data_IF_053229791714
#
_entry.id   IF_053229791714
#
_cell.length_a   1.000
_cell.length_b   1.000
_cell.length_c   1.000
_cell.angle_alpha   90.00
_cell.angle_beta   90.00
_cell.angle_gamma   90.00
#
_symmetry.space_group_name_H-M   'P 1'
#
loop_
_entity.id
_entity.type
_entity.pdbx_description
1 polymer ?
#
# COMPACT_ATOMS: atom_id res chain seq x y z
N UNK A 1 1.55 -5.02 -15.07
CA UNK A 1 0.70 -5.35 -14.06
C UNK A 1 0.25 -4.24 -13.75
N UNK A 2 0.99 -3.31 -12.75
CA UNK A 2 0.81 -1.75 -12.22
C UNK A 2 -0.27 -0.78 -13.35
N UNK A 3 0.52 -0.95 -14.68
CA UNK A 3 -0.55 0.06 -15.91
C UNK A 3 -1.48 -0.78 -15.77
N UNK A 4 -1.48 -1.71 -16.05
CA UNK A 4 -2.81 -2.33 -16.70
C UNK A 4 -3.90 -2.32 -15.06
N UNK A 5 -3.46 -2.04 -13.64
CA UNK A 5 -4.37 -2.45 -12.59
C UNK A 5 -5.07 -0.47 -12.76
N UNK A 6 -4.17 0.68 -13.43
CA UNK A 6 -4.53 1.62 -13.26
C UNK A 6 -5.47 2.39 -14.33
N UNK A 7 -5.48 1.45 -15.29
CA UNK A 7 -5.95 1.61 -16.51
C UNK A 7 -7.27 0.76 -16.09
N UNK A 8 -7.50 -0.29 -15.44
CA UNK A 8 -8.81 -1.56 -15.43
C UNK A 8 -9.70 0.09 -14.11
N UNK A 9 -8.88 0.48 -13.15
CA UNK A 9 -9.62 1.28 -11.93
C UNK A 9 -10.25 2.91 -12.73
N UNK A 10 -9.20 3.11 -13.86
CA UNK A 10 -9.79 4.20 -14.27
C UNK A 10 -11.28 4.12 -15.64
N UNK A 11 -11.02 3.21 -16.31
CA UNK A 11 -11.99 2.78 -17.64
C UNK A 11 -12.93 2.03 -16.72
N UNK A 12 -13.44 1.77 -15.56
CA UNK A 12 -14.78 0.60 -15.14
C UNK A 12 -16.24 1.34 -15.66
N UNK A 13 -16.59 0.38 -15.85
CA UNK A 13 -18.25 1.09 -16.13
C UNK A 13 -19.02 0.10 -14.77
N UNK A 14 -19.24 0.20 -13.83
CA UNK A 14 -19.75 -0.59 -12.93
C UNK A 14 -21.70 -0.26 -13.18
N UNK A 15 -22.69 -1.20 -12.58
CA UNK A 15 -23.83 -1.15 -12.28
C UNK A 15 -23.44 -0.60 -11.19
N UNK A 16 -24.09 0.97 -10.98
CA UNK A 16 -24.48 1.68 -10.01
C UNK A 16 -26.00 1.68 -9.38
N UNK A 17 -25.83 1.96 -7.62
CA UNK A 17 -26.87 1.85 -7.02
C UNK A 17 -26.74 3.06 -6.24
N UNK A 18 -27.66 4.21 -6.50
CA UNK A 18 -27.66 5.11 -5.80
C UNK A 18 -28.56 5.75 -4.68
N UNK A 19 -28.36 5.27 -3.47
CA UNK A 19 -28.83 4.73 -2.41
C UNK A 19 -27.92 5.69 -1.11
N UNK A 20 -28.84 6.14 0.18
CA UNK A 20 -28.46 6.22 1.63
C UNK A 20 -28.04 5.07 2.38
N UNK A 21 -26.75 4.97 2.68
CA UNK A 21 -26.52 3.63 3.86
C UNK A 21 -27.72 3.21 4.19
N UNK A 22 -28.34 3.99 4.82
CA UNK A 22 -29.95 3.38 5.82
C UNK A 22 -30.65 2.93 5.04
N UNK A 23 -30.45 2.65 3.71
CA UNK A 23 -31.64 1.94 2.99
C UNK A 23 -30.61 0.91 2.50
N UNK A 24 -29.37 0.85 2.85
CA UNK A 24 -28.86 -1.14 2.70
C UNK A 24 -28.19 -1.34 3.96
N UNK A 25 -28.81 -0.55 4.78
CA UNK A 25 -28.16 -1.26 6.38
C UNK A 25 -28.27 -2.87 6.46
N UNK A 26 -29.44 -3.59 5.80
CA UNK A 26 -29.61 -5.04 6.09
C UNK A 26 -28.27 -6.08 4.97
N UNK A 27 -28.29 -5.01 3.92
CA UNK A 27 -27.07 -6.03 3.31
C UNK A 27 -25.31 -5.57 3.07
N UNK A 28 -24.95 -4.40 4.32
CA UNK A 28 -23.95 -3.99 4.59
C UNK A 28 -23.06 -4.54 5.83
N UNK A 29 -22.79 -5.24 5.64
CA UNK A 29 -21.42 -6.28 6.16
C UNK A 29 -20.57 -5.33 6.96
N UNK A 30 -20.63 -4.22 6.78
CA UNK A 30 -19.29 -3.32 7.63
C UNK A 30 -20.12 -1.45 8.21
N UNK A 31 -19.97 -0.83 8.98
CA UNK A 31 -20.12 0.43 8.84
C UNK A 31 -19.62 1.42 8.08
N UNK A 32 -19.64 2.20 7.14
CA UNK A 32 -19.42 2.96 5.60
C UNK A 32 -18.68 4.19 6.65
N UNK A 33 -18.87 4.52 8.26
CA UNK A 33 -18.36 5.50 8.62
C UNK A 33 -16.44 5.15 8.95
N UNK A 34 -16.28 3.42 9.10
CA UNK A 34 -15.15 3.15 9.31
C UNK A 34 -14.65 2.71 8.06
N UNK A 35 -14.93 3.60 6.14
CA UNK A 35 -13.76 3.43 5.42
C UNK A 35 -13.40 5.10 5.58
N UNK A 36 -12.11 5.20 4.86
CA UNK A 36 -10.99 6.54 5.19
C UNK A 36 -11.94 7.70 4.13
N UNK A 37 -12.33 8.83 4.92
CA UNK A 37 -12.85 10.07 4.20
C UNK A 37 -12.16 11.24 4.54
N UNK A 38 -11.74 12.21 3.58
CA UNK A 38 -11.07 13.32 3.42
C UNK A 38 -11.37 14.27 5.15
N UNK A 39 -10.52 15.18 5.30
CA UNK A 39 -10.93 16.14 6.46
C UNK A 39 -12.15 16.94 5.54
N UNK A 40 -12.75 17.14 6.69
CA UNK A 40 -14.00 17.54 6.04
C UNK A 40 -15.17 16.71 4.88
N UNK A 41 -15.01 15.43 5.12
CA UNK A 41 -15.76 14.77 4.38
C UNK A 41 -17.13 15.28 4.89
N UNK A 42 -18.17 14.97 3.59
CA UNK A 42 -19.30 15.55 3.67
C UNK A 42 -20.37 13.81 4.17
N UNK A 43 -20.07 12.66 3.78
CA UNK A 43 -20.60 11.80 3.95
C UNK A 43 -21.30 11.96 5.51
N UNK A 44 -22.16 10.94 5.69
CA UNK A 44 -23.08 10.53 6.35
C UNK A 44 -24.45 9.97 6.29
N UNK A 45 -24.51 8.87 7.34
CA UNK A 45 -25.68 7.72 6.54
C UNK A 45 -26.93 7.51 5.73
N UNK A 46 -27.72 9.40 5.60
CA UNK A 46 -28.80 9.60 4.63
C UNK A 46 -28.12 10.00 3.52
N UNK A 47 -26.96 10.47 3.84
CA UNK A 47 -26.39 10.68 2.28
C UNK A 47 -26.69 9.92 1.41
N UNK A 48 -27.39 10.34 -0.50
CA UNK A 48 -27.07 9.60 -1.57
C UNK A 48 -25.55 9.58 -1.84
N UNK A 49 -25.39 7.98 -2.18
CA UNK A 49 -24.07 8.01 -3.10
C UNK A 49 -24.12 7.02 -3.75
N UNK A 50 -23.72 6.88 -4.47
CA UNK A 50 -23.11 5.78 -5.90
C UNK A 50 -22.75 4.30 -5.24
N UNK A 51 -22.81 3.27 -5.13
CA UNK A 51 -22.78 2.04 -4.82
C UNK A 51 -22.80 0.88 -5.63
N UNK A 52 -21.53 0.14 -5.55
CA UNK A 52 -21.46 -1.04 -6.17
C UNK A 52 -21.30 -2.20 -5.61
N UNK A 53 -21.77 -3.31 -6.32
CA UNK A 53 -21.63 -4.66 -5.18
C UNK A 53 -20.01 -4.87 -5.29
N UNK A 54 -20.01 -5.61 -4.18
CA UNK A 54 -18.67 -6.21 -3.79
C UNK A 54 -19.00 -7.40 -3.10
N UNK A 55 -17.42 -8.26 -2.72
CA UNK A 55 -18.09 -9.69 -1.78
C UNK A 55 -17.24 -9.27 -0.72
N UNK A 56 -17.75 -10.46 0.22
CA UNK A 56 -16.54 -10.16 1.49
C UNK A 56 -15.93 -10.96 1.09
N UNK A 57 -14.13 -10.86 1.84
CA UNK A 57 -13.08 -11.99 1.39
C UNK A 57 -13.55 -13.32 2.08
N UNK A 58 -13.60 -13.48 3.38
CA UNK A 58 -13.82 -15.16 4.35
C UNK A 58 -15.40 -15.63 3.72
N UNK A 59 -16.20 -14.93 3.80
CA UNK A 59 -17.23 -15.38 3.58
C UNK A 59 -18.29 -15.50 2.45
N UNK A 60 -17.61 -14.84 1.49
CA UNK A 60 -18.24 -14.68 -0.13
C UNK A 60 -19.83 -14.45 -0.04
N UNK A 61 -19.84 -13.25 1.23
CA UNK A 61 -21.31 -12.57 1.04
C UNK A 61 -21.19 -11.60 0.21
N UNK A 62 -22.13 -11.19 -0.64
CA UNK A 62 -22.36 -9.86 -1.43
C UNK A 62 -22.49 -8.74 -0.49
N UNK A 63 -22.14 -7.47 -0.27
CA UNK A 63 -22.15 -6.45 0.28
C UNK A 63 -22.07 -5.12 -0.97
N UNK A 64 -22.03 -3.88 -0.31
CA UNK A 64 -21.96 -2.68 -1.50
C UNK A 64 -20.55 -1.75 -0.86
N UNK A 65 -19.55 -1.37 -1.77
CA UNK A 65 -19.04 -0.44 -1.16
C UNK A 65 -19.30 1.25 -1.96
N UNK A 66 -19.20 2.53 -1.40
CA UNK A 66 -19.44 3.31 -1.94
C UNK A 66 -18.10 3.54 -3.14
N UNK A 67 -19.04 3.88 -4.29
CA UNK A 67 -18.29 3.83 -5.70
C UNK A 67 -16.65 5.18 -5.57
N UNK A 68 -17.26 6.41 -4.61
CA UNK A 68 -15.67 7.62 -4.89
C UNK A 68 -14.67 6.62 -3.34
N UNK A 69 -15.14 5.25 -2.94
CA UNK A 69 -14.11 4.67 -2.23
C UNK A 69 -13.37 3.39 -2.94
N UNK A 70 -13.72 3.29 -4.34
CA UNK A 70 -13.52 2.32 -5.00
C UNK A 70 -12.47 3.07 -6.13
N UNK A 71 -13.23 4.19 -6.67
CA UNK A 71 -12.98 4.89 -8.45
C UNK A 71 -11.17 5.37 -8.15
N UNK A 72 -10.22 5.55 -8.83
CA UNK A 72 -9.57 6.04 -9.12
C UNK A 72 -8.71 6.54 -10.37
N UNK A 73 -9.38 7.89 -10.41
CA UNK A 73 -9.85 8.32 -11.77
C UNK A 73 -9.07 10.33 -11.76
N UNK A 74 -8.30 10.80 -11.65
CA UNK A 74 -8.56 12.24 -11.95
C UNK A 74 -8.84 12.88 -13.04
N UNK A 75 -9.76 12.63 -13.60
CA UNK A 75 -10.64 13.05 -14.35
C UNK A 75 -11.47 14.51 -14.04
N UNK A 76 -10.89 15.82 -14.16
CA UNK A 76 -12.10 16.76 -14.15
C UNK A 76 -13.09 17.01 -15.00
N UNK A 77 -14.22 17.02 -14.28
CA UNK A 77 -15.33 16.95 -14.98
C UNK A 77 -15.85 18.62 -14.50
N UNK A 78 -16.93 19.24 -15.36
CA UNK A 78 -17.52 20.33 -15.17
C UNK A 78 -18.54 19.78 -14.40
N UNK A 79 -18.61 19.64 -13.25
CA UNK A 79 -19.75 19.03 -12.28
C UNK A 79 -19.15 19.61 -11.07
N UNK A 80 -19.92 19.51 -10.26
CA UNK A 80 -19.78 19.94 -8.54
C UNK A 80 -19.99 18.80 -7.86
N UNK A 81 -19.13 17.93 -6.81
CA UNK A 81 -19.48 16.85 -6.02
C UNK A 81 -19.29 16.67 -4.93
N UNK A 82 -19.70 16.61 -3.17
CA UNK A 82 -18.83 16.53 -2.04
C UNK A 82 -17.91 15.86 -2.06
N UNK A 83 -16.92 15.90 -0.93
CA UNK A 83 -15.90 15.12 -1.01
C UNK A 83 -16.77 13.87 -0.22
N UNK A 84 -16.51 12.93 -0.05
CA UNK A 84 -17.25 11.81 0.72
C UNK A 84 -16.58 11.15 1.00
N UNK A 85 -15.70 9.92 0.06
CA UNK A 85 -14.70 8.93 0.37
C UNK A 85 -13.34 9.39 -0.23
N UNK A 86 -12.13 9.02 0.37
CA UNK A 86 -10.50 9.31 -0.15
C UNK A 86 -10.17 8.28 -1.18
N UNK A 87 -10.07 8.89 -2.38
CA UNK A 87 -9.66 8.12 -3.67
C UNK A 87 -7.81 7.61 -3.07
N UNK A 88 -7.98 6.35 -3.41
CA UNK A 88 -6.13 6.63 -3.58
C UNK A 88 -5.93 5.02 -4.11
N UNK A 89 -5.04 4.31 -4.11
CA UNK A 89 -4.02 3.06 -5.16
C UNK A 89 -4.74 1.78 -4.31
N UNK A 90 -4.33 2.31 -2.78
CA UNK A 90 -4.33 0.77 -1.56
C UNK A 90 -5.28 -0.01 -2.10
N UNK A 91 -4.76 -1.31 -2.41
CA UNK A 91 -5.40 -2.51 -2.15
C UNK A 91 -5.75 -2.30 -4.06
N UNK A 92 -5.59 -2.21 -4.90
CA UNK A 92 -5.90 -2.18 -6.40
C UNK A 92 -4.39 -3.13 -6.42
N UNK A 93 -4.97 -4.15 -7.27
CA UNK A 93 -3.68 -5.44 -7.52
C UNK A 93 -4.96 -6.27 -8.69
N UNK A 94 -3.74 -6.12 -9.85
CA UNK A 94 -3.64 -7.44 -10.79
C UNK A 94 -2.97 -8.66 -10.03
N UNK A 95 -3.72 -9.79 -11.11
CA UNK A 95 -2.73 -11.10 -10.44
C UNK A 95 -2.99 -11.84 -11.88
N UNK A 96 -2.59 -13.14 -12.05
CA UNK A 96 -2.58 -14.07 -12.91
C UNK A 96 -4.01 -14.68 -12.63
N UNK A 97 -4.77 -14.98 -11.58
CA UNK A 97 -6.04 -15.21 -10.92
C UNK A 97 -6.57 -14.41 -9.83
N UNK A 98 -8.16 -14.32 -9.81
CA UNK A 98 -8.59 -14.09 -8.28
C UNK A 98 -8.35 -13.39 -7.56
N UNK A 99 -7.60 -14.96 -6.98
CA UNK A 99 -7.30 -14.97 -5.76
C UNK A 99 -5.99 -14.82 -5.76
N UNK A 100 -4.76 -14.60 -6.59
CA UNK A 100 -3.64 -13.74 -6.75
C UNK A 100 -3.77 -12.48 -6.55
N UNK A 101 -4.99 -11.11 -7.16
CA UNK A 101 -5.47 -10.33 -7.24
C UNK A 101 -5.56 -9.94 -5.82
N UNK A 102 -6.75 -10.50 -5.34
CA UNK A 102 -7.20 -10.43 -4.03
C UNK A 102 -5.99 -10.55 -2.86
N UNK A 103 -5.39 -11.61 -3.33
CA UNK A 103 -4.16 -11.90 -2.17
C UNK A 103 -3.40 -10.22 -2.13
N UNK A 104 -2.68 -10.04 -3.26
CA UNK A 104 -1.65 -9.19 -3.32
C UNK A 104 -2.59 -7.48 -2.73
N UNK A 105 -3.76 -7.12 -3.47
CA UNK A 105 -4.22 -6.13 -2.71
C UNK A 105 -4.16 -6.15 -1.25
N UNK A 106 -4.75 -7.33 -0.83
CA UNK A 106 -5.01 -7.04 0.33
C UNK A 106 -3.34 -7.37 1.45
N UNK A 107 -2.54 -7.70 0.42
CA UNK A 107 -1.03 -7.82 1.83
C UNK A 107 -0.47 -6.01 1.19
N UNK A 108 -1.03 -5.47 0.29
CA UNK A 108 -0.35 -3.81 0.40
C UNK A 108 -1.37 -3.28 1.41
N UNK A 109 -2.49 -3.89 1.46
CA UNK A 109 -3.36 -2.97 2.68
C UNK A 109 -2.60 -3.06 4.13
N UNK A 110 -2.48 -4.22 4.02
CA UNK A 110 -1.82 -4.91 5.35
C UNK A 110 -0.16 -4.17 5.67
N UNK A 111 0.28 -4.04 4.44
CA UNK A 111 1.63 -3.20 4.61
C UNK A 111 1.26 -2.14 5.12
N UNK A 112 0.51 -1.35 4.13
CA UNK A 112 0.08 0.25 4.51
C UNK A 112 -0.62 0.75 6.18
N UNK A 113 -0.99 -0.91 7.02
CA UNK A 113 -1.53 -0.50 8.07
C UNK A 113 -0.29 -0.43 9.10
N UNK A 114 0.20 -1.49 8.42
CA UNK A 114 1.73 -1.96 9.37
C UNK A 114 3.07 -0.41 9.09
N UNK A 115 2.76 0.28 8.55
CA UNK A 115 3.63 1.49 8.28
C UNK A 115 2.64 2.43 9.05
N UNK A 116 1.66 2.62 8.93
CA UNK A 116 0.78 3.47 9.84
C UNK A 116 1.11 3.49 11.57
N UNK A 117 0.78 2.19 11.69
CA UNK A 117 1.40 1.81 13.08
C UNK A 117 3.11 1.62 13.68
N UNK A 118 3.55 2.24 12.74
CA UNK A 118 5.19 1.60 12.58
C UNK A 118 5.60 3.10 13.98
N UNK A 119 6.58 2.21 14.86
CA UNK A 119 6.69 3.46 16.42
C UNK A 119 7.88 2.48 16.42
N UNK A 120 8.79 3.06 16.75
CA UNK A 120 10.44 3.06 17.08
C UNK A 120 10.39 2.61 18.69
N UNK A 121 10.79 1.41 18.54
CA UNK A 121 11.18 0.67 19.68
C UNK A 121 10.11 -0.12 20.45
N UNK A 122 8.49 0.37 19.85
CA UNK A 122 7.39 -0.57 20.31
C UNK A 122 7.13 -1.54 18.65
N UNK A 123 6.91 -1.03 17.89
CA UNK A 123 6.72 -2.36 16.29
C UNK A 123 7.64 -1.65 15.58
N UNK A 124 8.71 -1.38 15.14
CA UNK A 124 9.90 -1.01 14.59
C UNK A 124 11.06 -1.25 15.15
N UNK A 125 12.03 -1.88 14.40
CA UNK A 125 13.27 -2.37 14.73
C UNK A 125 14.16 -2.25 13.89
N UNK A 126 15.51 -2.30 13.77
CA UNK A 126 16.68 -2.38 13.10
C UNK A 126 16.99 -4.05 12.61
N UNK A 127 16.96 -4.17 11.41
CA UNK A 127 17.43 -5.30 10.73
C UNK A 127 18.86 -5.64 10.82
N UNK A 128 19.82 -6.21 11.27
CA UNK A 128 21.57 -6.12 11.19
C UNK A 128 21.42 -6.79 10.00
N UNK A 129 22.45 -6.67 8.79
CA UNK A 129 22.70 -7.38 7.49
C UNK A 129 23.53 -8.26 7.74
N UNK A 130 24.13 -8.31 9.07
CA UNK A 130 24.77 -9.89 9.51
C UNK A 130 23.46 -11.12 8.91
N UNK A 131 22.31 -10.28 9.54
CA UNK A 131 20.94 -11.51 9.48
C UNK A 131 20.70 -11.76 8.26
N UNK A 132 20.38 -10.67 7.47
CA UNK A 132 19.95 -10.40 5.82
C UNK A 132 20.94 -11.70 5.28
N UNK A 133 22.35 -11.77 4.95
CA UNK A 133 22.95 -12.48 4.93
C UNK A 133 22.46 -14.18 5.09
N UNK A 134 22.06 -14.57 5.94
CA UNK A 134 21.29 -15.77 5.49
C UNK A 134 20.06 -16.15 5.08
N UNK A 135 19.49 -14.79 4.46
CA UNK A 135 18.12 -14.63 3.21
C UNK A 135 18.76 -15.08 2.29
N UNK A 136 17.60 -15.02 0.92
CA UNK A 136 17.81 -15.31 0.10
C UNK A 136 17.66 -14.02 -0.69
N UNK A 137 17.51 -12.43 -0.15
CA UNK A 137 17.83 -11.42 -0.33
C UNK A 137 19.90 -11.08 -0.50
N UNK A 138 20.56 -12.21 0.32
CA UNK A 138 21.91 -11.55 0.60
C UNK A 138 22.47 -11.27 -0.42
N UNK A 139 22.31 -11.51 -2.17
CA UNK A 139 22.96 -10.89 -3.39
C UNK A 139 22.43 -9.76 -3.63
N UNK A 140 20.99 -9.36 -3.45
CA UNK A 140 20.66 -7.85 -3.41
C UNK A 140 21.42 -6.71 -2.79
N UNK A 141 21.34 -7.31 -1.15
CA UNK A 141 22.30 -6.35 -0.52
C UNK A 141 23.92 -6.15 -1.34
N UNK A 142 24.74 -7.14 -1.94
CA UNK A 142 25.92 -7.42 -2.09
C UNK A 142 25.78 -6.78 -3.49
N UNK A 143 24.93 -6.53 -4.12
CA UNK A 143 24.69 -5.32 -5.67
C UNK A 143 24.95 -4.02 -4.88
N UNK A 144 23.90 -3.89 -3.89
CA UNK A 144 23.71 -2.11 -3.84
C UNK A 144 24.75 -1.81 -3.20
N UNK A 145 25.47 -2.53 -2.24
CA UNK A 145 27.22 -2.25 -1.57
C UNK A 145 28.09 -1.72 -2.58
N UNK A 146 28.19 -3.08 -3.85
CA UNK A 146 29.33 -2.79 -4.65
C UNK A 146 28.80 -1.69 -5.78
N UNK A 147 27.19 -1.07 -5.94
CA UNK A 147 27.26 0.39 -6.01
C UNK A 147 27.25 1.18 -5.61
N UNK A 148 27.92 1.54 -4.55
CA UNK A 148 28.23 2.54 -3.76
C UNK A 148 27.66 2.89 -2.89
N UNK A 149 26.19 2.19 -2.24
CA UNK A 149 25.16 2.73 -1.88
C UNK A 149 25.29 1.86 -0.47
N UNK A 150 24.45 2.79 0.58
CA UNK A 150 24.23 2.34 1.71
C UNK A 150 22.94 1.88 1.81
N UNK A 151 22.29 0.62 2.55
CA UNK A 151 21.55 0.22 2.63
C UNK A 151 20.65 0.18 4.36
N UNK A 152 19.70 0.83 4.67
CA UNK A 152 19.05 0.63 5.96
C UNK A 152 18.14 -0.66 5.81
N UNK A 153 17.53 -1.31 6.44
CA UNK A 153 16.57 -2.10 6.59
C UNK A 153 16.16 -1.67 8.38
N UNK A 154 14.96 -2.20 8.24
CA UNK A 154 13.89 -2.11 9.51
C UNK A 154 12.68 -2.87 9.01
N UNK A 155 12.39 -4.10 10.24
CA UNK A 155 10.95 -4.90 10.49
C UNK A 155 9.89 -3.97 11.15
N UNK A 156 9.02 -4.10 10.83
CA UNK A 156 7.61 -3.87 11.25
C UNK A 156 6.93 -4.94 11.78
N UNK A 157 6.75 -5.10 13.48
CA UNK A 157 5.85 -6.40 13.80
C UNK A 157 4.25 -5.71 14.34
N UNK A 158 3.76 -6.13 13.23
CA UNK A 158 2.31 -5.69 13.18
C UNK A 158 1.36 -6.74 13.19
N UNK A 159 1.58 -7.80 12.55
CA UNK A 159 0.84 -9.26 12.05
C UNK A 159 1.69 -10.46 12.28
N UNK A 160 0.71 -11.12 13.13
CA UNK A 160 1.46 -12.87 13.68
C UNK A 160 1.25 -13.59 12.45
N UNK A 161 2.86 -13.88 11.92
CA UNK A 161 3.05 -15.04 10.60
C UNK A 161 2.75 -13.97 9.23
N UNK A 162 2.75 -12.55 9.59
CA UNK A 162 3.91 -11.87 8.37
C UNK A 162 4.76 -11.08 8.38
N UNK A 163 5.56 -10.62 7.40
CA UNK A 163 6.90 -9.99 7.61
C UNK A 163 6.47 -8.81 6.57
N UNK A 164 6.61 -7.83 7.08
CA UNK A 164 6.63 -6.35 6.59
C UNK A 164 8.12 -5.78 7.31
N UNK A 165 8.93 -5.45 5.90
CA UNK A 165 10.35 -4.52 6.19
C UNK A 165 10.13 -2.93 5.44
N UNK A 166 11.11 -2.55 5.81
CA UNK A 166 11.26 -1.25 5.59
C UNK A 166 12.64 -1.21 5.18
N UNK A 167 13.23 -0.56 3.50
CA UNK A 167 14.24 -0.66 3.39
C UNK A 167 14.80 0.99 2.62
N UNK A 168 15.72 1.37 3.07
CA UNK A 168 16.22 2.81 3.00
C UNK A 168 17.45 2.74 1.94
N UNK A 169 17.16 3.57 1.31
CA UNK A 169 18.39 2.95 0.45
C UNK A 169 19.07 4.56 -0.15
N UNK A 170 20.85 4.92 0.28
CA UNK A 170 21.01 6.26 -0.06
C UNK A 170 22.23 5.92 -0.60
N UNK A 171 22.78 7.33 -1.52
CA UNK A 171 23.50 6.84 -2.49
C UNK A 171 24.74 8.18 -1.41
N UNK A 172 25.75 8.21 -1.81
CA UNK A 172 27.04 9.15 -1.97
C UNK A 172 26.95 10.25 -2.27
N UNK A 173 26.67 10.21 -4.11
CA UNK A 173 26.55 11.45 -4.83
C UNK A 173 25.06 11.70 -4.74
N UNK A 174 23.91 11.14 -4.29
CA UNK A 174 22.58 12.08 -3.81
C UNK A 174 22.33 12.58 -2.49
N UNK A 175 23.07 11.73 -1.60
CA UNK A 175 22.58 12.17 0.00
C UNK A 175 20.77 12.38 0.01
N UNK A 176 20.32 11.76 -0.61
CA UNK A 176 18.88 11.31 -0.66
C UNK A 176 18.67 10.05 -0.34
N UNK A 177 17.58 9.85 0.60
CA UNK A 177 17.35 8.38 1.09
C UNK A 177 15.82 8.20 0.14
N UNK A 178 16.16 7.04 -0.50
CA UNK A 178 14.91 6.25 -1.34
C UNK A 178 14.51 4.95 -0.54
N UNK A 179 12.91 5.65 0.03
CA UNK A 179 12.44 4.22 0.37
C UNK A 179 11.40 3.55 -0.34
N UNK A 180 11.60 2.04 -0.11
CA UNK A 180 10.27 1.18 -0.26
C UNK A 180 10.05 0.20 0.78
N UNK A 181 9.19 -0.57 0.53
CA UNK A 181 8.30 -1.39 1.91
C UNK A 181 7.92 -3.05 0.91
N UNK A 182 7.67 -3.64 1.93
CA UNK A 182 7.02 -5.16 1.53
C UNK A 182 6.43 -5.80 2.45
N UNK A 183 4.87 -6.30 2.32
CA UNK A 183 4.49 -7.10 3.27
C UNK A 183 4.58 -8.58 2.45
N UNK A 184 5.03 -9.82 3.02
CA UNK A 184 4.37 -10.93 2.67
C UNK A 184 4.59 -12.20 3.33
N UNK A 185 3.84 -12.98 3.98
CA UNK A 185 4.12 -14.46 4.56
C UNK A 185 5.46 -15.09 4.66
N UNK A 186 6.29 -14.97 3.59
CA UNK A 186 7.89 -15.04 3.32
C UNK A 186 8.17 -13.80 3.69
N UNK A 187 9.67 -13.77 4.33
CA UNK A 187 10.15 -12.65 4.77
C UNK A 187 10.92 -12.42 3.41
N UNK A 188 11.42 -13.32 2.66
CA UNK A 188 12.54 -13.32 1.64
C UNK A 188 11.59 -12.40 0.54
N UNK A 189 10.42 -12.43 0.14
CA UNK A 189 9.78 -11.84 -0.70
C UNK A 189 9.05 -10.91 0.17
N UNK A 190 9.38 -10.54 1.26
CA UNK A 190 8.44 -9.88 1.78
C UNK A 190 10.10 -8.17 1.30
N UNK A 191 11.30 -8.87 1.64
CA UNK A 191 12.49 -7.99 2.05
C UNK A 191 12.84 -7.79 1.09
N UNK A 192 12.31 -8.60 -0.25
CA UNK A 192 12.79 -8.06 -1.68
C UNK A 192 12.09 -7.46 -2.46
N UNK A 193 10.52 -7.46 -1.98
CA UNK A 193 9.99 -6.34 -2.08
C UNK A 193 10.45 -4.97 -1.66
N UNK A 194 10.80 -5.14 -0.28
CA UNK A 194 11.00 -3.58 0.06
C UNK A 194 12.14 -3.21 -0.73
N UNK A 195 13.40 -4.23 -0.80
CA UNK A 195 14.47 -3.84 -1.44
C UNK A 195 14.56 -3.31 -2.70
N UNK A 196 14.00 -3.66 -3.88
CA UNK A 196 13.68 -3.36 -5.12
C UNK A 196 12.54 -2.42 -5.18
N UNK A 197 11.53 -1.80 -3.99
CA UNK A 197 10.61 -0.70 -4.57
C UNK A 197 11.77 0.73 -4.25
N UNK A 198 12.43 0.36 -3.08
CA UNK A 198 13.30 0.98 -2.99
C UNK A 198 14.63 2.06 -4.34
N UNK A 199 14.62 0.83 -4.39
CA UNK A 199 15.48 0.79 -5.91
C UNK A 199 14.75 1.52 -7.22
N UNK A 200 13.65 1.13 -7.40
CA UNK A 200 12.55 1.59 -8.62
C UNK A 200 12.01 3.41 -7.62
N UNK A 201 12.27 3.40 -6.60
CA UNK A 201 11.61 4.88 -6.55
C UNK A 201 12.77 5.82 -6.86
N UNK A 202 14.12 5.14 -6.64
CA UNK A 202 15.23 5.85 -6.58
C UNK A 202 15.11 5.93 -8.25
N UNK A 203 15.38 4.61 -9.16
CA UNK A 203 15.31 4.57 -10.77
C UNK A 203 13.98 5.67 -11.29
N UNK A 204 13.13 5.91 -10.31
CA UNK A 204 12.19 7.07 -10.76
C UNK A 204 12.68 8.51 -11.16
N UNK A 205 13.18 8.21 -9.79
CA UNK A 205 13.79 10.18 -9.51
C UNK A 205 14.81 10.62 -10.75
N UNK A 206 15.45 9.48 -10.70
CA UNK A 206 17.00 9.52 -11.80
C UNK A 206 15.96 9.76 -13.00
N UNK A 207 15.00 8.96 -13.46
CA UNK A 207 14.44 8.99 -14.94
C UNK A 207 14.02 10.77 -15.29
N UNK A 208 13.39 11.16 -13.62
CA UNK A 208 12.28 12.08 -13.85
C UNK A 208 10.97 12.28 -14.68
N UNK A 209 10.72 10.79 -14.84
CA UNK A 209 9.65 10.48 -15.44
C UNK A 209 7.97 10.67 -14.36
N UNK A 210 8.56 11.68 -13.07
CA UNK A 210 7.18 11.37 -12.63
C UNK A 210 6.48 12.82 -12.40
N UNK A 211 6.01 13.64 -12.09
CA UNK A 211 5.64 15.03 -12.05
C UNK A 211 5.32 15.34 -10.85
N UNK A 212 5.06 14.08 -10.02
CA UNK A 212 5.12 14.22 -8.33
C UNK A 212 6.17 14.92 -7.34
N UNK A 213 7.28 14.25 -8.34
CA UNK A 213 8.80 14.13 -7.57
C UNK A 213 8.48 15.81 -6.61
N UNK A 214 9.18 14.98 -5.23
CA UNK A 214 8.96 16.57 -4.69
C UNK A 214 10.29 17.37 -4.96
N UNK A 215 9.95 18.79 -5.01
CA UNK A 215 11.19 19.71 -5.40
C UNK A 215 12.12 19.66 -4.39
N UNK A 216 12.07 19.38 -3.68
CA UNK A 216 13.43 19.01 -2.78
C UNK A 216 14.58 17.92 -3.71
N UNK A 217 14.38 17.20 -4.49
CA UNK A 217 14.52 16.24 -4.91
C UNK A 217 15.51 16.39 -5.92
N UNK A 218 14.51 17.20 -6.97
CA UNK A 218 15.09 18.06 -8.29
C UNK A 218 16.11 19.17 -7.93
N UNK A 219 15.86 20.17 -6.43
CA UNK A 219 16.70 20.56 -6.63
C UNK A 219 18.46 20.15 -6.00
N UNK A 220 17.90 18.95 -5.40
CA UNK A 220 19.13 18.09 -5.32
C UNK A 220 20.40 17.58 -6.37
N UNK A 221 19.39 16.87 -7.64
CA UNK A 221 19.68 16.28 -8.72
C UNK A 221 20.50 17.72 -9.53
N UNK A 222 19.77 18.89 -9.48
CA UNK A 222 20.34 20.16 -10.21
C UNK A 222 21.65 20.44 -9.07
N UNK A 223 21.73 20.57 -8.05
CA UNK A 223 23.23 20.93 -7.35
C UNK A 223 23.89 19.92 -6.56
N UNK A 224 24.39 19.06 -7.17
CA UNK A 224 24.82 17.66 -6.44
C UNK A 224 26.32 18.27 -6.16
N UNK A 225 26.74 19.42 -6.24
CA UNK A 225 28.15 20.10 -5.63
C UNK A 225 28.10 21.11 -4.79
N UNK A 226 27.02 21.27 -3.90
CA UNK A 226 26.64 22.40 -3.32
C UNK A 226 26.08 22.23 -1.39
N UNK A 227 25.56 21.31 -1.61
CA UNK A 227 25.01 20.93 -0.41
C UNK A 227 25.25 19.83 0.87
N UNK A 228 24.99 20.08 1.94
CA UNK A 228 25.46 18.89 3.30
C UNK A 228 24.36 17.96 3.23
N UNK A 229 24.39 17.31 3.65
CA UNK A 229 23.93 15.70 3.67
C UNK A 229 22.54 16.28 4.39
N UNK A 230 21.61 15.37 3.62
CA UNK A 230 20.32 15.46 4.38
C UNK A 230 20.93 14.09 5.27
N UNK A 231 20.79 14.05 6.41
CA UNK A 231 21.04 12.79 7.53
C UNK A 231 19.92 12.45 7.55
N UNK A 232 19.44 11.44 7.06
CA UNK A 232 17.94 10.52 8.11
C UNK A 232 18.21 10.68 9.29
N UNK A 233 17.25 10.57 10.18
CA UNK A 233 17.09 10.69 11.77
C UNK A 233 17.14 9.37 11.54
N UNK A 234 18.27 9.28 11.65
CA UNK A 234 19.66 8.03 12.58
C UNK A 234 18.95 8.44 14.06
N UNK A 235 17.75 7.98 14.33
CA UNK A 235 17.28 7.59 15.58
C UNK A 235 17.10 6.11 15.75
N UNK A 236 18.15 5.74 16.62
CA UNK A 236 19.01 4.24 17.17
C UNK A 236 17.55 3.59 17.20
N UNK A 237 17.23 2.85 15.89
CA UNK A 237 16.25 1.57 16.53
C UNK A 237 16.68 0.42 17.04
N UNK A 238 15.96 0.20 18.26
CA UNK A 238 16.80 -1.44 18.97
C UNK A 238 16.70 -2.87 17.51
N UNK A 239 17.52 -3.11 17.96
CA UNK A 239 17.68 -4.64 17.21
C UNK A 239 16.76 -5.46 17.03
N UNK A 240 15.90 -5.81 16.02
CA UNK A 240 15.29 -6.75 16.15
C UNK A 240 16.01 -8.44 16.18
N UNK A 241 14.53 -8.95 16.68
CA UNK A 241 15.33 -10.59 16.67
C UNK A 241 15.27 -11.08 15.74
N UNK A 242 16.37 -12.37 15.39
CA UNK A 242 16.63 -12.68 14.31
C UNK A 242 15.66 -13.23 13.59
N UNK A 243 15.49 -12.73 11.80
CA UNK A 243 14.36 -13.45 11.46
C UNK A 243 14.28 -14.89 10.60
N UNK A 244 13.28 -15.84 10.97
CA UNK A 244 13.22 -17.03 10.17
C UNK A 244 13.11 -16.86 8.98
N UNK A 245 13.84 -16.85 8.28
CA UNK A 245 14.05 -16.54 6.77
C UNK A 245 14.11 -18.19 6.05
N UNK A 246 13.57 -19.36 6.65
CA UNK A 246 12.82 -20.46 6.30
C UNK A 246 11.64 -20.36 6.97
N UNK A 247 10.82 -20.53 6.06
CA UNK A 247 9.45 -20.09 7.06
C UNK A 247 8.75 -21.84 5.67
N UNK A 248 8.14 -22.69 6.20
CA UNK A 248 7.35 -23.74 5.45
C UNK A 248 6.43 -23.06 5.10
N UNK A 249 6.77 -24.07 3.31
CA UNK A 249 5.89 -23.68 2.16
C UNK A 249 4.59 -23.84 2.59
N UNK A 250 4.01 -22.82 1.85
CA UNK A 250 2.98 -22.68 2.69
C UNK A 250 1.34 -23.03 1.53
N UNK A 251 0.14 -23.66 2.05
CA UNK A 251 -0.55 -23.79 0.96
C UNK A 251 -1.35 -22.95 0.29
N UNK A 252 -2.41 -23.57 -0.72
CA UNK A 252 -2.50 -23.08 -1.75
C UNK A 252 -3.04 -20.95 -1.72
N UNK A 253 -3.26 -20.34 -2.75
CA UNK A 253 -3.73 -19.16 -2.69
C UNK A 253 -4.97 -18.58 -1.91
N UNK A 254 -5.78 -19.85 -2.39
CA UNK A 254 -7.14 -19.43 -1.29
C UNK A 254 -6.83 -19.81 0.12
N UNK A 255 -5.99 -20.61 0.35
CA UNK A 255 -5.58 -20.43 1.88
C UNK A 255 -4.93 -19.44 2.43
N UNK A 256 -4.11 -19.14 1.79
CA UNK A 256 -3.20 -16.96 1.97
C UNK A 256 -4.28 -16.32 1.86
N UNK A 257 -5.21 -16.46 0.92
CA UNK A 257 -6.20 -15.84 1.02
C UNK A 257 -7.00 -15.36 2.09
N UNK A 258 -7.58 -16.71 2.74
CA UNK A 258 -8.24 -16.96 3.92
C UNK A 258 -7.27 -16.65 5.56
N UNK A 259 -6.38 -16.78 5.52
CA UNK A 259 -5.46 -17.07 6.23
C UNK A 259 -5.70 -15.26 6.73
N UNK A 260 -5.24 -14.59 5.82
CA UNK A 260 -4.85 -13.00 5.78
C UNK A 260 -6.06 -12.16 6.03
N UNK A 261 -7.52 -12.43 5.24
CA UNK A 261 -8.25 -11.96 5.79
C UNK A 261 -8.86 -12.09 6.87
N UNK A 262 -8.53 -13.47 7.34
CA UNK A 262 -8.54 -13.98 9.28
C UNK A 262 -7.90 -12.61 9.87
N UNK A 263 -6.84 -12.76 9.54
CA UNK A 263 -5.75 -11.35 10.39
C UNK A 263 -6.07 -9.80 10.43
N UNK A 264 -6.73 -9.56 9.10
CA UNK A 264 -7.28 -8.44 9.01
C UNK A 264 -8.58 -8.38 9.51
N UNK A 265 -9.98 -9.45 9.53
CA UNK A 265 -11.19 -8.80 10.42
C UNK A 265 -11.01 -8.82 11.75
N UNK A 266 -10.02 -10.05 12.22
CA UNK A 266 -9.61 -10.12 13.85
C UNK A 266 -9.48 -8.66 14.13
N UNK A 267 -8.32 -7.83 13.46
CA UNK A 267 -7.63 -6.88 13.87
C UNK A 267 -8.78 -5.31 13.68
N UNK A 268 -9.37 -5.36 11.99
CA UNK A 268 -10.60 -4.56 11.72
C UNK A 268 -11.77 -4.85 12.45
N UNK A 269 -12.68 -5.79 13.12
CA UNK A 269 -13.49 -5.96 13.99
C UNK A 269 -14.77 -6.15 12.53
N UNK A 270 -14.09 -6.36 10.90
CA UNK A 270 -14.88 -6.75 9.91
C UNK A 270 -14.08 -7.50 8.91
N UNK A 271 -14.74 -8.30 7.99
CA UNK A 271 -13.91 -8.71 7.04
C UNK A 271 -13.70 -8.18 5.71
N UNK A 272 -12.46 -8.06 5.50
CA UNK A 272 -12.03 -7.27 4.37
C UNK A 272 -12.77 -7.46 2.44
N UNK A 273 -13.28 -6.69 2.02
CA UNK A 273 -14.31 -6.68 1.01
C UNK A 273 -13.63 -6.33 -0.23
N UNK A 274 -13.58 -7.15 -1.49
CA UNK A 274 -13.15 -6.88 -3.13
C UNK A 274 -14.63 -6.48 -4.04
N UNK A 275 -14.01 -5.75 -4.89
CA UNK A 275 -14.42 -5.31 -5.69
C UNK A 275 -13.58 -5.74 -7.14
N UNK A 276 -14.25 -6.96 -8.22
CA UNK A 276 -13.71 -6.93 -9.41
C UNK A 276 -13.83 -5.56 -10.03
N UNK A 277 -12.34 -4.91 -10.71
CA UNK A 277 -12.74 -4.09 -11.85
C UNK A 277 -12.76 -4.85 -13.07
N UNK A 278 -13.72 -5.47 -13.28
CA UNK A 278 -13.64 -6.23 -14.48
C UNK A 278 -14.42 -5.74 -15.76
N UNK A 279 -13.79 -6.33 -17.09
CA UNK A 279 -14.20 -5.49 -18.22
C UNK A 279 -14.09 -7.05 -18.85
N UNK A 280 -15.81 -6.65 -20.23
CA UNK A 280 -15.28 -7.49 -21.34
C UNK A 280 -14.40 -7.66 -22.12
N UNK A 281 -14.02 -9.14 -22.39
CA UNK A 281 -12.39 -9.69 -22.80
C UNK A 281 -11.37 -8.62 -22.07
N UNK A 282 -11.60 -9.11 -20.55
CA UNK A 282 -10.27 -8.66 -20.09
C UNK A 282 -9.15 -10.08 -19.61
N UNK A 283 -8.03 -9.74 -19.81
CA UNK A 283 -7.17 -10.85 -19.83
C UNK A 283 -7.03 -11.30 -18.54
N UNK A 284 -6.81 -10.11 -17.82
CA UNK A 284 -5.78 -10.26 -16.43
C UNK A 284 -6.79 -9.61 -14.96
N UNK A 285 -6.93 -10.51 -14.05
CA UNK A 285 -8.06 -10.21 -13.12
C UNK A 285 -7.31 -8.76 -12.45
N UNK A 286 -8.00 -7.56 -12.07
CA UNK A 286 -7.95 -6.71 -11.50
C UNK A 286 -8.78 -6.53 -10.40
N UNK A 287 -8.19 -6.25 -9.37
CA UNK A 287 -9.04 -6.65 -7.96
C UNK A 287 -8.75 -5.00 -6.82
N UNK A 288 -9.79 -4.43 -6.20
CA UNK A 288 -9.84 -3.35 -5.27
C UNK A 288 -10.27 -4.46 -3.73
N UNK A 289 -9.06 -4.54 -3.19
CA UNK A 289 -9.53 -4.77 -1.69
C UNK A 289 -9.64 -3.68 -0.91
N UNK A 290 -10.70 -3.48 0.12
CA UNK A 290 -11.09 -2.40 1.17
C UNK A 290 -10.76 -3.14 2.42
N UNK A 291 -10.67 -2.95 3.61
CA UNK A 291 -10.66 -2.95 4.76
C UNK A 291 -10.91 -2.49 5.52
N UNK A 292 -12.12 -2.11 5.66
CA UNK A 292 -13.19 -1.23 6.78
C UNK A 292 -12.44 -1.35 8.36
N UNK A 293 -12.05 -0.07 9.10
CA UNK A 293 -11.29 -0.21 9.72
C UNK A 293 -10.37 -0.09 10.20
N UNK A 294 -9.14 -0.58 9.43
CA UNK A 294 -8.28 -0.79 9.31
C UNK A 294 -7.13 0.55 9.00
N UNK A 295 -6.82 1.62 9.94
CA UNK A 295 -5.61 2.71 9.18
C UNK A 295 -4.35 2.61 8.58
N UNK A 296 -4.28 3.28 7.65
CA UNK A 296 -3.13 2.77 6.62
C UNK A 296 -2.19 4.52 6.64
N UNK A 297 -1.68 4.35 6.31
CA UNK A 297 -0.09 5.39 6.14
C UNK A 297 -0.17 6.55 4.95
N UNK A 298 -0.33 7.68 5.31
CA UNK A 298 -0.18 8.54 4.06
C UNK A 298 1.08 8.86 3.58
N UNK A 299 1.52 8.53 2.72
CA UNK A 299 2.13 8.87 1.91
C UNK A 299 1.98 8.65 0.41
N UNK A 300 0.88 9.27 0.41
CA UNK A 300 0.18 9.60 -1.24
C UNK A 300 1.60 10.46 -1.33
N UNK A 301 1.88 9.77 -2.51
CA UNK A 301 3.27 10.88 -3.38
C UNK A 301 2.20 12.51 -4.14
N UNK A 302 1.10 11.83 -4.18
CA UNK A 302 0.17 12.99 -4.92
C UNK A 302 -0.02 14.40 -4.43
N UNK A 303 0.71 14.99 -3.64
CA UNK A 303 0.18 16.51 -3.21
C UNK A 303 0.35 16.51 -1.82
N UNK A 304 2.27 16.87 -1.32
CA UNK A 304 1.63 17.47 -0.09
C UNK A 304 1.44 19.02 -0.76
N UNK A 305 0.20 19.51 0.03
CA UNK A 305 0.12 21.37 -0.11
C UNK A 305 1.06 21.84 -0.44
N UNK A 306 1.91 22.79 -1.13
CA UNK A 306 2.65 24.24 -1.40
C UNK A 306 1.75 24.76 0.36
N UNK A 307 3.08 24.43 1.79
CA UNK A 307 2.63 25.39 2.59
C UNK A 307 3.46 26.74 2.52
N UNK A 308 2.88 27.72 1.75
CA UNK A 308 2.95 28.95 1.51
C UNK A 308 3.75 29.59 2.47
N UNK A 309 5.13 29.70 2.42
CA UNK A 309 5.75 30.02 3.52
C UNK A 309 5.53 31.83 3.72
N UNK A 310 4.66 32.10 4.80
CA UNK A 310 4.63 33.20 5.50
C UNK A 310 6.01 33.66 5.47
#
# INVERSE_FOLDING_TARGET
MESLESWHAENVTPDLSNAAATELATSLTYAPEQLRRPVGSFYHADAKVDWLIATTLLTGRQTWVPWPAVLVNIEIRDAWGPPTFSMNTNGLASGNSYHEAALHGLYEVMERHSLAQAEPGSTLFAVPLDDVASSDCAALVDMIQRAGSELHIARIDTWDGYYCFTAELTSSMTEVPFAGHGLHHDPNVALSRAITEAAQSRLTAISGAREDLPLVIYHRFARMHTYAPLRGSTRQLPTAEPNPWDVPDVSSLDDLLASAATAVAAEAGTEPVAVVCDFDDACIPVVKVIAPGLMTSHASPMRTPLDESA
#
